data_IF_829359278465
#
_entry.id   IF_829359278465
#
_cell.length_a   1.000
_cell.length_b   1.000
_cell.length_c   1.000
_cell.angle_alpha   90.00
_cell.angle_beta   90.00
_cell.angle_gamma   90.00
#
_symmetry.space_group_name_H-M   'P 1'
#
loop_
_entity.id
_entity.type
_entity.pdbx_description
1 polymer ?
#
# COMPACT_ATOMS: atom_id res chain seq x y z
N UNK A 1 2.31 -6.25 -11.13
CA UNK A 1 3.46 -5.83 -12.61
C UNK A 1 4.55 -7.22 -12.70
N UNK A 2 5.61 -6.96 -11.64
CA UNK A 2 6.63 -7.98 -11.27
C UNK A 2 6.25 -9.48 -11.38
N UNK A 3 5.14 -10.16 -10.62
CA UNK A 3 4.38 -11.34 -10.77
C UNK A 3 3.52 -11.74 -11.86
N UNK A 4 3.06 -11.11 -12.54
CA UNK A 4 2.14 -10.86 -13.46
C UNK A 4 3.20 -11.22 -14.87
N UNK A 5 4.18 -10.33 -15.00
CA UNK A 5 5.38 -10.68 -16.20
C UNK A 5 5.68 -12.48 -16.06
N UNK A 6 6.37 -12.41 -14.47
CA UNK A 6 7.11 -13.71 -14.46
C UNK A 6 5.92 -14.87 -14.83
N UNK A 7 4.75 -14.49 -14.47
CA UNK A 7 3.57 -15.53 -15.10
C UNK A 7 3.68 -15.76 -16.37
N UNK A 8 2.97 -14.52 -17.24
CA UNK A 8 3.28 -14.76 -18.99
C UNK A 8 4.39 -15.17 -19.37
N UNK A 9 5.82 -14.89 -18.70
CA UNK A 9 7.43 -15.49 -19.24
C UNK A 9 7.39 -16.95 -18.75
N UNK A 10 6.36 -17.87 -18.35
CA UNK A 10 6.46 -19.05 -17.96
C UNK A 10 7.48 -19.77 -16.07
N UNK A 11 7.45 -18.87 -15.82
CA UNK A 11 8.68 -18.46 -14.45
C UNK A 11 7.34 -18.87 -13.24
N UNK A 12 6.24 -18.44 -13.85
CA UNK A 12 5.09 -18.33 -11.98
C UNK A 12 3.53 -19.22 -12.60
N UNK A 13 3.48 -19.92 -11.75
CA UNK A 13 1.81 -20.59 -11.63
C UNK A 13 0.85 -19.71 -11.60
N UNK A 14 0.93 -18.00 -11.46
CA UNK A 14 0.27 -17.14 -10.57
C UNK A 14 -0.90 -16.66 -12.02
N UNK A 15 -1.81 -18.02 -12.74
CA UNK A 15 -2.76 -17.80 -13.36
C UNK A 15 -4.13 -16.36 -13.35
N UNK A 16 -4.17 -16.41 -12.21
CA UNK A 16 -5.26 -15.21 -11.67
C UNK A 16 -5.14 -13.94 -11.65
N UNK A 17 -3.50 -13.50 -11.65
CA UNK A 17 -3.53 -12.14 -11.58
C UNK A 17 -2.61 -11.23 -12.31
N UNK A 18 -2.08 -12.82 -13.50
CA UNK A 18 -1.99 -12.32 -15.00
C UNK A 18 -3.08 -12.27 -15.86
N UNK A 19 -4.30 -13.15 -15.53
CA UNK A 19 -5.50 -12.97 -16.25
C UNK A 19 -5.85 -11.45 -16.23
N UNK A 20 -6.16 -11.01 -15.07
CA UNK A 20 -6.68 -9.98 -13.99
C UNK A 20 -6.23 -8.81 -14.93
N UNK A 21 -4.91 -8.39 -14.49
CA UNK A 21 -4.19 -7.54 -14.87
C UNK A 21 -3.85 -7.52 -16.41
N UNK A 22 -4.26 -8.82 -17.23
CA UNK A 22 -3.70 -8.41 -18.56
C UNK A 22 -5.19 -8.31 -19.04
N UNK A 23 -6.29 -8.78 -18.64
CA UNK A 23 -7.93 -8.12 -19.32
C UNK A 23 -8.23 -6.78 -19.14
N UNK A 24 -7.37 -6.53 -17.26
CA UNK A 24 -7.58 -4.81 -17.40
C UNK A 24 -6.15 -4.07 -18.41
N UNK A 25 -5.54 -4.58 -19.04
CA UNK A 25 -4.51 -3.60 -19.81
C UNK A 25 -5.10 -4.25 -21.50
N UNK A 26 -6.10 -5.28 -21.28
CA UNK A 26 -6.02 -5.61 -22.82
C UNK A 26 -5.26 -6.29 -23.27
N UNK A 27 -4.16 -6.86 -22.48
CA UNK A 27 -2.86 -7.72 -23.19
C UNK A 27 -2.85 -9.02 -22.21
N UNK A 28 -2.69 -10.15 -22.78
CA UNK A 28 -3.01 -11.01 -21.78
C UNK A 28 -1.70 -12.05 -22.64
N UNK A 29 -1.25 -12.09 -23.48
CA UNK A 29 -0.05 -13.08 -24.07
C UNK A 29 1.15 -13.01 -24.32
N UNK A 30 1.32 -11.64 -24.47
CA UNK A 30 2.87 -10.73 -24.07
C UNK A 30 3.13 -9.93 -23.66
N UNK A 31 4.29 -10.41 -22.85
CA UNK A 31 4.63 -9.66 -21.76
C UNK A 31 4.99 -8.60 -21.92
N UNK A 32 6.03 -8.57 -22.81
CA UNK A 32 6.54 -6.91 -23.61
C UNK A 32 5.20 -5.78 -23.81
N UNK A 33 4.49 -6.81 -24.54
CA UNK A 33 3.29 -5.43 -24.66
C UNK A 33 2.89 -5.19 -23.24
N UNK A 34 2.35 -6.03 -22.42
CA UNK A 34 1.83 -5.71 -21.10
C UNK A 34 2.43 -5.18 -20.19
N UNK A 35 4.02 -5.23 -19.98
CA UNK A 35 5.03 -4.52 -19.74
C UNK A 35 4.60 -2.80 -20.34
N UNK A 36 4.64 -2.71 -21.24
CA UNK A 36 4.45 -1.34 -22.36
C UNK A 36 3.42 -0.74 -21.63
N UNK A 37 2.08 -1.20 -21.91
CA UNK A 37 0.51 -0.87 -21.67
C UNK A 37 0.56 -0.66 -20.25
N UNK A 38 1.42 -1.04 -19.27
CA UNK A 38 1.47 -0.84 -17.71
C UNK A 38 2.07 0.33 -17.69
N UNK A 39 3.51 0.52 -18.10
CA UNK A 39 3.90 1.84 -17.84
C UNK A 39 3.36 3.05 -18.62
N UNK A 40 2.13 2.78 -19.38
CA UNK A 40 1.95 3.77 -20.28
C UNK A 40 0.37 4.60 -19.50
N UNK A 41 0.09 3.05 -18.72
CA UNK A 41 -1.29 3.44 -17.47
C UNK A 41 -0.42 4.05 -16.52
N UNK A 42 0.84 3.92 -15.82
CA UNK A 42 1.46 4.81 -15.31
C UNK A 42 1.34 5.66 -14.94
N UNK A 43 1.95 6.41 -16.16
CA UNK A 43 1.75 7.61 -16.51
C UNK A 43 1.00 8.75 -16.54
N UNK A 44 -0.36 7.95 -17.09
CA UNK A 44 -1.73 8.53 -17.21
C UNK A 44 -2.73 8.84 -15.93
N UNK A 45 -2.69 7.47 -15.36
CA UNK A 45 -3.28 6.93 -14.24
C UNK A 45 -2.89 7.72 -12.94
N UNK A 46 -0.94 7.82 -12.93
CA UNK A 46 0.16 6.80 -11.52
C UNK A 46 0.02 5.92 -11.36
N UNK A 47 1.02 5.76 -10.60
CA UNK A 47 2.00 4.28 -10.03
C UNK A 47 0.73 3.26 -9.37
N UNK A 48 -0.13 3.85 -8.89
CA UNK A 48 -1.33 2.70 -8.20
C UNK A 48 -2.04 3.01 -8.86
N UNK A 49 -2.44 2.55 -10.34
CA UNK A 49 -3.86 2.22 -11.27
C UNK A 49 -4.19 1.18 -11.29
N UNK A 50 -3.56 0.34 -10.40
CA UNK A 50 -3.61 -1.30 -10.60
C UNK A 50 -4.66 -1.28 -9.36
N UNK A 51 -4.83 -0.84 -8.46
CA UNK A 51 -5.15 -0.87 -6.85
C UNK A 51 -6.47 -1.50 -6.65
N UNK A 52 -7.19 -0.13 -7.34
CA UNK A 52 -8.84 -0.52 -7.71
C UNK A 52 -9.43 -2.09 -7.77
N UNK A 53 -8.77 -2.32 -9.13
CA UNK A 53 -9.04 -3.85 -9.72
C UNK A 53 -8.98 -4.81 -8.89
N UNK A 54 -7.19 -4.64 -8.20
CA UNK A 54 -6.65 -5.55 -7.26
C UNK A 54 -7.61 -5.97 -5.84
N UNK A 55 -8.09 -4.57 -5.57
CA UNK A 55 -8.84 -4.48 -4.18
C UNK A 55 -10.40 -5.12 -4.21
N UNK A 56 -11.25 -4.78 -5.55
CA UNK A 56 -12.20 -5.10 -6.06
C UNK A 56 -12.53 -7.18 -6.49
N UNK A 57 -10.95 -7.69 -6.94
CA UNK A 57 -10.75 -9.02 -7.11
C UNK A 57 -10.43 -9.56 -5.62
N UNK A 58 -9.93 -8.83 -4.49
CA UNK A 58 -9.30 -9.40 -2.94
C UNK A 58 -10.63 -9.48 -2.84
N UNK A 59 -11.84 -8.29 -2.33
CA UNK A 59 -13.32 -8.63 -1.85
C UNK A 59 -14.14 -9.55 -2.42
N UNK A 60 -13.60 -9.38 -3.60
CA UNK A 60 -14.77 -11.08 -4.52
C UNK A 60 -14.35 -12.46 -3.73
N UNK A 61 -13.00 -12.83 -3.06
CA UNK A 61 -12.62 -13.40 -2.55
C UNK A 61 -11.17 -14.09 -3.50
N UNK A 62 -10.23 -13.31 -4.40
CA UNK A 62 -9.06 -13.83 -5.10
C UNK A 62 -8.13 -13.52 -3.74
N UNK A 63 -7.86 -15.11 -3.04
CA UNK A 63 -6.41 -14.85 -2.28
C UNK A 63 -5.39 -14.34 -2.70
N UNK A 64 -4.89 -14.41 -4.16
CA UNK A 64 -3.87 -13.94 -4.67
C UNK A 64 -3.87 -12.38 -4.81
N UNK A 65 -4.72 -11.82 -5.45
CA UNK A 65 -4.88 -10.12 -4.87
C UNK A 65 -4.66 -9.84 -3.35
N UNK A 66 -5.75 -10.62 -2.53
CA UNK A 66 -5.68 -10.34 -0.99
C UNK A 66 -4.39 -10.83 -0.05
N UNK A 67 -3.33 -11.31 -0.35
CA UNK A 67 -2.47 -11.37 -0.72
C UNK A 67 -1.40 -10.57 -0.77
N UNK A 68 -1.34 -9.78 -1.97
CA UNK A 68 -0.58 -8.42 -2.05
C UNK A 68 -1.04 -7.04 -0.94
N UNK A 69 -2.16 -7.30 -0.71
CA UNK A 69 -2.27 -6.20 0.91
C UNK A 69 -1.82 -6.46 1.69
N UNK A 70 -1.93 -7.75 2.23
CA UNK A 70 -1.34 -8.81 3.38
C UNK A 70 0.10 -8.17 3.30
N UNK A 71 1.05 -8.59 1.90
CA UNK A 71 2.16 -8.09 1.81
C UNK A 71 2.79 -6.65 1.74
N UNK A 72 2.25 -5.90 1.61
CA UNK A 72 2.25 -4.19 1.70
C UNK A 72 1.56 -3.65 2.78
N UNK A 73 0.96 -4.37 3.76
CA UNK A 73 0.54 -4.12 4.99
C UNK A 73 1.86 -4.54 5.93
N UNK A 74 2.68 -5.78 5.54
CA UNK A 74 3.71 -5.52 6.39
C UNK A 74 5.12 -5.30 5.91
N UNK A 75 5.44 -4.47 5.19
CA UNK A 75 6.31 -3.45 4.25
C UNK A 75 5.81 -2.13 5.06
N UNK A 76 4.63 -1.69 5.44
CA UNK A 76 4.85 -0.70 5.50
C UNK A 76 4.90 -0.64 7.28
N UNK A 77 4.34 -1.84 8.14
CA UNK A 77 4.57 -2.22 9.35
C UNK A 77 6.66 -1.99 9.52
N UNK A 78 6.83 -3.12 8.68
CA UNK A 78 8.78 -2.96 8.65
C UNK A 78 9.16 -1.66 8.53
N UNK A 79 8.20 -0.59 7.98
CA UNK A 79 9.00 1.10 8.14
C UNK A 79 8.95 1.68 9.08
N UNK A 80 7.73 1.41 9.94
CA UNK A 80 7.47 1.93 11.31
C UNK A 80 8.44 1.38 12.34
N UNK A 81 8.70 0.08 12.38
CA UNK A 81 9.43 -0.95 13.06
C UNK A 81 10.77 0.10 12.81
N UNK A 82 11.26 0.20 11.94
CA UNK A 82 12.49 1.11 11.44
C UNK A 82 12.84 2.28 11.75
N UNK A 83 11.73 3.02 12.26
CA UNK A 83 11.47 4.49 12.19
C UNK A 83 11.92 4.70 14.27
N UNK A 84 10.91 3.68 14.73
CA UNK A 84 10.89 3.61 15.96
C UNK A 84 12.69 3.37 16.49
N UNK A 85 12.93 2.40 15.95
CA UNK A 85 15.07 1.64 15.85
C UNK A 85 15.01 2.88 15.87
N UNK A 86 15.67 3.68 15.02
CA UNK A 86 16.04 5.06 14.42
C UNK A 86 15.76 5.68 15.85
N UNK A 87 15.04 6.28 15.76
CA UNK A 87 14.65 7.14 17.03
C UNK A 87 14.33 6.55 18.74
N UNK A 88 15.15 5.70 19.05
CA UNK A 88 15.14 5.42 19.99
C UNK A 88 13.79 5.02 21.13
N UNK A 89 12.72 4.88 19.88
CA UNK A 89 11.65 5.57 20.59
C UNK A 89 11.35 3.78 21.88
N UNK A 90 10.71 4.26 23.08
CA UNK A 90 10.69 3.83 24.08
C UNK A 90 9.91 2.29 23.94
N UNK A 91 10.31 1.41 24.37
CA UNK A 91 8.87 0.14 24.04
C UNK A 91 8.02 -0.66 25.17
N UNK A 92 7.86 0.14 26.05
CA UNK A 92 6.39 0.55 26.59
C UNK A 92 5.55 1.82 27.04
N UNK A 93 6.01 2.18 25.83
CA UNK A 93 5.58 3.59 25.40
C UNK A 93 4.35 3.63 24.95
N UNK A 94 3.22 4.27 24.68
CA UNK A 94 2.17 3.77 23.72
C UNK A 94 2.42 4.69 21.89
N UNK A 95 2.27 3.20 21.29
CA UNK A 95 2.49 3.39 19.98
C UNK A 95 1.04 3.95 19.17
N UNK A 96 1.32 4.91 18.95
CA UNK A 96 0.53 5.89 17.78
C UNK A 96 0.33 6.05 16.34
N UNK A 97 0.04 5.28 15.68
CA UNK A 97 0.31 5.33 14.38
C UNK A 97 -0.87 5.95 12.83
N UNK A 98 -0.55 7.57 13.07
CA UNK A 98 -1.40 7.90 11.99
C UNK A 98 -1.13 7.58 10.72
N UNK A 99 -2.01 6.98 9.65
CA UNK A 99 -2.25 6.53 8.51
C UNK A 99 -2.25 8.20 7.39
N UNK A 100 -1.61 8.01 6.59
CA UNK A 100 -1.28 8.68 5.57
C UNK A 100 -1.13 8.83 3.94
N UNK A 101 -1.72 9.21 3.00
CA UNK A 101 -2.19 8.31 1.46
C UNK A 101 -3.13 8.03 1.00
N UNK A 102 -3.50 7.71 -0.16
CA UNK A 102 -4.89 7.30 -0.70
C UNK A 102 -5.07 5.82 -0.88
N UNK A 103 -3.93 5.17 -0.28
CA UNK A 103 -3.40 3.75 -0.34
C UNK A 103 -4.44 2.99 1.00
N UNK A 104 -4.57 3.60 1.87
CA UNK A 104 -5.46 3.21 2.95
C UNK A 104 -7.00 3.67 3.08
N UNK A 105 -7.55 4.04 1.79
CA UNK A 105 -9.20 3.97 0.77
C UNK A 105 -9.00 2.84 0.53
N UNK A 106 -8.33 1.33 0.57
CA UNK A 106 -8.69 0.59 0.16
C UNK A 106 -9.09 -0.44 1.69
N UNK A 107 -9.08 0.07 2.51
CA UNK A 107 -10.04 0.14 4.01
C UNK A 107 -9.33 -1.11 4.78
N UNK A 108 -10.37 -2.39 5.35
CA UNK A 108 -9.96 -3.11 5.68
C UNK A 108 -8.62 -4.34 5.37
N UNK A 109 -8.67 -3.97 3.89
CA UNK A 109 -8.01 -4.84 3.11
C UNK A 109 -6.00 -4.74 3.57
N UNK A 110 -6.20 -3.36 3.81
CA UNK A 110 -4.75 -2.72 4.08
C UNK A 110 -5.14 -2.49 5.95
N UNK A 111 -5.72 -1.89 6.25
CA UNK A 111 -5.46 -1.55 8.00
C UNK A 111 -5.44 -2.90 8.70
N UNK A 112 -6.28 -3.83 8.70
CA UNK A 112 -6.10 -4.90 9.31
C UNK A 112 -4.56 -5.98 9.51
N UNK A 113 -4.38 -6.33 8.09
CA UNK A 113 -3.48 -6.86 8.00
C UNK A 113 -2.39 -6.10 8.71
N UNK A 114 -1.96 -4.47 8.12
CA UNK A 114 -1.29 -3.63 8.80
C UNK A 114 -1.34 -3.92 10.77
N UNK A 115 -2.40 -3.32 11.01
CA UNK A 115 -2.45 -3.63 12.68
C UNK A 115 -2.28 -4.73 13.02
N UNK A 116 -2.64 -5.79 12.52
CA UNK A 116 -2.14 -6.90 12.86
C UNK A 116 -0.43 -7.57 13.29
N UNK A 117 0.26 -6.75 11.65
CA UNK A 117 1.40 -6.77 11.99
C UNK A 117 2.11 -6.15 12.88
N UNK A 118 1.63 -4.74 13.09
CA UNK A 118 2.13 -3.45 14.39
C UNK A 118 2.32 -4.55 15.37
N UNK A 119 0.78 -5.11 16.10
CA UNK A 119 0.69 -5.64 17.57
C UNK A 119 1.51 -6.96 17.43
N UNK A 120 1.95 -7.38 16.60
CA UNK A 120 3.63 -8.53 17.07
C UNK A 120 4.26 -8.27 17.97
N UNK A 121 4.49 -6.57 17.77
CA UNK A 121 5.62 -6.50 18.02
C UNK A 121 5.46 -5.20 19.29
N UNK A 122 4.32 -4.46 18.93
CA UNK A 122 4.07 -3.50 20.00
C UNK A 122 2.04 -4.13 20.16
N UNK A 123 2.05 -4.62 21.23
CA UNK A 123 0.81 -5.02 21.38
C UNK A 123 -0.55 -4.41 21.36
N UNK A 124 -0.01 -2.58 21.98
CA UNK A 124 -1.04 -1.95 22.52
C UNK A 124 -1.13 -1.01 21.58
N UNK A 125 -0.54 -1.16 19.84
CA UNK A 125 0.01 -0.19 18.79
C UNK A 125 -1.51 -0.51 18.57
N UNK A 126 -2.23 0.94 18.16
CA UNK A 126 -2.96 1.82 17.58
C UNK A 126 -2.88 2.54 15.94
N UNK A 127 -3.67 2.34 15.64
CA UNK A 127 -3.68 2.84 13.78
C UNK A 127 -4.63 3.56 13.81
N UNK A 128 -4.88 4.90 13.16
CA UNK A 128 -5.72 6.36 13.33
C UNK A 128 -5.47 6.95 12.11
N UNK A 129 -6.69 7.57 11.77
CA UNK A 129 -6.90 8.81 10.88
C UNK A 129 -6.13 10.05 11.58
N UNK A 130 -5.44 10.72 10.39
CA UNK A 130 -4.82 11.92 10.72
C UNK A 130 -5.91 12.94 11.37
N UNK A 131 -5.47 14.17 12.24
CA UNK A 131 -6.30 14.64 12.71
C UNK A 131 -7.10 15.75 11.63
N UNK A 132 -6.20 15.97 10.67
CA UNK A 132 -6.68 17.27 9.32
C UNK A 132 -5.80 16.81 8.51
N UNK A 133 -6.61 17.09 6.99
CA UNK A 133 -5.82 17.20 5.68
C UNK A 133 -4.47 17.77 5.71
N UNK A 134 -3.62 17.17 5.24
CA UNK A 134 -2.48 17.76 4.61
C UNK A 134 -2.71 19.71 4.59
N UNK A 135 -3.29 20.15 4.03
CA UNK A 135 -3.16 21.44 4.12
C UNK A 135 -3.68 22.09 5.76
N UNK A 136 -4.06 21.59 6.24
CA UNK A 136 -4.29 21.78 7.57
C UNK A 136 -2.86 22.05 8.15
N UNK A 137 -2.11 20.86 7.91
CA UNK A 137 -0.64 20.79 8.45
C UNK A 137 0.40 22.18 7.81
N UNK A 138 0.15 22.29 6.69
CA UNK A 138 0.87 23.26 5.95
C UNK A 138 0.21 24.81 6.39
N UNK A 139 -0.79 24.91 7.19
CA UNK A 139 -0.96 26.48 7.32
C UNK A 139 -0.80 26.33 8.89
N UNK A 140 -0.57 25.13 9.62
CA UNK A 140 0.01 25.49 11.18
C UNK A 140 1.42 25.92 11.05
N UNK A 141 2.24 24.94 10.14
CA UNK A 141 3.54 25.13 10.06
C UNK A 141 3.91 26.39 9.32
N UNK A 142 2.88 27.15 8.49
CA UNK A 142 3.47 28.60 8.21
C UNK A 142 2.94 29.41 9.35
N UNK A 143 1.68 29.42 10.03
CA UNK A 143 2.02 30.66 11.37
C UNK A 143 2.78 30.16 12.65
N UNK A 144 3.88 28.78 12.41
CA UNK A 144 4.43 28.49 13.55
C UNK A 144 5.73 29.21 13.52
N UNK A 145 5.79 29.39 12.07
CA UNK A 145 7.28 29.96 11.45
C UNK A 145 6.42 31.56 11.55
N UNK A 146 5.55 32.14 11.33
CA UNK A 146 5.53 33.35 11.32
C UNK A 146 5.58 33.95 13.14
N UNK A 147 5.37 33.02 13.98
CA UNK A 147 5.16 33.44 15.20
C UNK A 147 6.82 33.28 15.85
N UNK A 148 7.79 32.82 15.30
CA UNK A 148 9.37 32.34 15.34
C UNK A 148 9.89 33.10 15.32
N UNK A 149 9.14 34.75 14.93
CA UNK A 149 9.35 36.32 13.92
C UNK A 149 9.43 37.22 14.79
#
# INVERSE_FOLDING_TARGET
>A
MRRTLRALDGFETSATLARLVGGYLKETEDAGRLAQSAREAAREQGRGFLVPILADAARSGDTEAANLFVGAAGWLAAQVRAALRRLSFPAESSLVVARAGGLWEVGPLLIDPFERVLRRWHPEATVIAPDGSPLVGSLRLAQSLLASR
#
